data_IF_078808191474
#
_entry.id   IF_078808191474
#
_cell.length_a   1.000
_cell.length_b   1.000
_cell.length_c   1.000
_cell.angle_alpha   90.00
_cell.angle_beta   90.00
_cell.angle_gamma   90.00
#
_symmetry.space_group_name_H-M   'P 1'
#
loop_
_entity.id
_entity.type
_entity.pdbx_description
1 polymer ?
#
# COMPACT_ATOMS: atom_id res chain seq x y z
N UNK A 1 2.18 24.98 -8.50
CA UNK A 1 2.39 24.20 -8.85
C UNK A 1 2.76 22.88 -8.59
N UNK A 2 1.67 22.00 -7.77
CA UNK A 2 1.82 20.91 -7.22
C UNK A 2 2.65 20.38 -8.21
N UNK A 3 3.82 19.56 -7.70
CA UNK A 3 4.70 18.36 -8.39
C UNK A 3 3.53 17.33 -8.88
N UNK A 4 3.41 16.89 -9.54
CA UNK A 4 2.60 15.82 -9.90
C UNK A 4 3.79 14.87 -9.08
N UNK A 5 3.12 14.25 -8.32
CA UNK A 5 4.19 12.49 -7.92
C UNK A 5 4.09 12.12 -8.97
N UNK A 6 5.30 11.92 -8.99
CA UNK A 6 5.44 10.87 -10.64
C UNK A 6 4.88 9.85 -10.04
N UNK A 7 3.81 8.77 -10.45
CA UNK A 7 3.47 7.83 -10.03
C UNK A 7 3.88 6.84 -10.51
N UNK A 8 4.88 5.62 -10.05
CA UNK A 8 5.67 4.85 -10.49
C UNK A 8 4.12 4.10 -10.99
N UNK A 9 3.96 3.19 -11.87
CA UNK A 9 3.25 2.22 -12.54
C UNK A 9 3.52 1.29 -11.80
N UNK A 10 2.50 0.87 -10.72
CA UNK A 10 1.94 -0.59 -10.43
C UNK A 10 1.39 -1.25 -11.12
N UNK A 11 1.45 -2.19 -11.51
CA UNK A 11 0.71 -3.83 -12.42
C UNK A 11 -0.74 -3.60 -11.92
N UNK A 12 -1.77 -3.93 -12.45
CA UNK A 12 -3.40 -4.06 -12.16
C UNK A 12 -3.00 -5.17 -11.45
N UNK A 13 -2.50 -6.09 -11.84
CA UNK A 13 -2.39 -7.66 -11.36
C UNK A 13 -2.28 -7.41 -9.47
N UNK A 14 -0.76 -6.50 -9.49
CA UNK A 14 -0.66 -6.28 -8.28
C UNK A 14 -1.75 -5.60 -7.42
N UNK A 15 -2.06 -4.79 -7.42
CA UNK A 15 -3.31 -4.34 -6.87
C UNK A 15 -4.56 -4.94 -6.96
N UNK A 16 -5.00 -5.91 -8.03
CA UNK A 16 -5.85 -6.66 -7.67
C UNK A 16 -5.24 -8.08 -6.55
N UNK A 17 -3.99 -8.49 -6.27
CA UNK A 17 -3.70 -9.47 -5.50
C UNK A 17 -3.49 -9.28 -4.22
N UNK A 18 -3.16 -7.39 -3.94
CA UNK A 18 -3.12 -7.23 -2.27
C UNK A 18 -4.99 -6.82 -1.87
N UNK A 19 -5.48 -6.34 -2.69
CA UNK A 19 -6.79 -6.27 -2.15
C UNK A 19 -7.60 -7.45 -2.24
N UNK A 20 -7.13 -8.63 -2.94
CA UNK A 20 -7.97 -9.98 -2.47
C UNK A 20 -7.82 -10.66 -1.54
N UNK A 21 -6.22 -10.24 -1.25
CA UNK A 21 -5.22 -11.15 -0.09
C UNK A 21 -5.68 -10.44 1.31
N UNK A 22 -5.83 -9.05 1.37
CA UNK A 22 -6.50 -8.28 2.42
C UNK A 22 -7.95 -8.28 2.66
N UNK A 23 -8.68 -7.93 1.60
CA UNK A 23 -10.12 -7.33 1.85
C UNK A 23 -11.06 -8.56 1.41
N UNK A 24 -10.36 -9.90 0.67
CA UNK A 24 -11.13 -10.99 0.42
C UNK A 24 -12.46 -10.99 -0.54
N UNK A 25 -13.48 -11.18 -0.77
CA UNK A 25 -14.91 -10.87 -0.94
C UNK A 25 -15.75 -9.65 -0.72
N UNK A 26 -15.27 -8.82 0.30
CA UNK A 26 -15.60 -7.99 0.81
C UNK A 26 -15.72 -6.33 -0.56
N UNK A 27 -16.81 -5.23 -0.34
CA UNK A 27 -17.29 -4.52 -1.08
C UNK A 27 -15.70 -3.68 -1.33
N UNK A 28 -15.24 -3.96 -2.59
CA UNK A 28 -13.73 -2.99 -2.83
C UNK A 28 -14.26 -2.17 -4.27
N UNK A 29 -13.46 -0.86 -4.49
CA UNK A 29 -13.62 -0.71 -5.71
C UNK A 29 -11.95 -0.15 -5.78
N UNK A 30 -11.92 -0.88 -7.04
CA UNK A 30 -10.04 -1.01 -7.79
C UNK A 30 -9.90 0.41 -8.84
N UNK A 31 -9.25 1.35 -8.87
CA UNK A 31 -9.23 2.54 -10.13
C UNK A 31 -7.53 2.49 -10.17
N UNK A 32 -6.90 2.09 -11.12
CA UNK A 32 -5.59 1.87 -11.32
C UNK A 32 -5.17 1.47 -9.90
N UNK A 33 -3.67 2.67 -9.18
CA UNK A 33 -3.24 1.74 -8.45
C UNK A 33 -3.72 1.88 -6.79
N UNK A 34 -4.98 2.54 -7.09
CA UNK A 34 -6.08 3.30 -5.66
C UNK A 34 -6.63 1.70 -5.11
N UNK A 35 -7.01 1.20 -3.99
CA UNK A 35 -8.09 0.72 -3.45
C UNK A 35 -8.76 1.61 -3.01
N UNK A 36 -9.91 1.69 -2.70
CA UNK A 36 -10.76 2.17 -1.54
C UNK A 36 -11.90 0.93 -1.31
N UNK A 37 -11.92 1.24 0.37
CA UNK A 37 -12.49 0.04 1.02
C UNK A 37 -12.88 0.82 2.22
N UNK A 38 -14.28 1.05 2.60
CA UNK A 38 -15.16 1.66 3.66
C UNK A 38 -15.11 3.50 2.93
N UNK A 39 -14.52 3.87 4.40
CA UNK A 39 -13.66 5.55 3.79
C UNK A 39 -12.71 5.90 4.06
N UNK A 40 -11.63 4.56 3.94
CA UNK A 40 -10.12 4.60 2.96
C UNK A 40 -9.74 4.91 1.79
N UNK A 41 -9.31 5.59 1.30
CA UNK A 41 -8.38 5.68 0.13
C UNK A 41 -7.31 5.37 -0.04
N UNK A 42 -6.69 3.63 -0.60
CA UNK A 42 -5.43 3.44 -0.46
C UNK A 42 -5.04 3.48 -1.63
N UNK A 43 -3.63 4.28 -2.13
CA UNK A 43 -2.97 4.19 -2.89
C UNK A 43 -1.61 2.58 -2.75
N UNK A 44 -1.76 1.87 -3.51
CA UNK A 44 -0.55 0.93 -3.73
C UNK A 44 0.69 1.33 -4.39
N UNK A 45 1.51 1.16 -3.44
CA UNK A 45 3.15 2.23 -3.48
C UNK A 45 4.29 0.97 -3.29
N UNK A 46 5.04 0.96 -3.81
CA UNK A 46 6.32 0.33 -4.31
C UNK A 46 7.25 0.77 -3.27
N UNK A 47 8.08 0.39 -2.35
CA UNK A 47 9.50 0.44 -1.54
C UNK A 47 10.47 0.96 -2.66
N UNK A 48 10.98 1.88 -3.14
CA UNK A 48 12.02 2.15 -3.84
C UNK A 48 13.07 2.90 -3.22
N UNK A 49 13.47 2.86 -1.87
CA UNK A 49 14.43 2.76 -1.30
C UNK A 49 15.64 1.63 -0.63
N UNK A 50 16.60 1.95 -1.44
CA UNK A 50 17.34 0.67 -1.83
C UNK A 50 18.37 0.47 -0.82
N UNK A 51 18.02 0.86 0.28
CA UNK A 51 18.82 0.39 1.68
C UNK A 51 17.47 -0.48 2.65
N UNK A 52 16.42 -0.09 2.34
CA UNK A 52 15.32 -1.04 2.48
C UNK A 52 15.40 -2.48 2.76
N UNK A 53 14.94 -3.52 3.92
CA UNK A 53 15.00 -4.73 4.00
C UNK A 53 14.07 -5.39 2.82
N UNK A 54 12.95 -4.39 2.51
CA UNK A 54 11.86 -5.05 1.90
C UNK A 54 11.55 -4.08 0.20
N UNK A 55 12.82 -3.27 -0.39
CA UNK A 55 13.34 -3.20 -1.66
C UNK A 55 12.54 -3.84 -2.70
N UNK A 56 11.57 -2.83 -3.43
CA UNK A 56 10.66 -3.70 -4.25
C UNK A 56 9.46 -4.41 -4.23
N UNK A 57 8.90 -4.44 -2.91
CA UNK A 57 7.84 -5.07 -2.19
C UNK A 57 6.99 -3.42 -2.46
N UNK A 58 5.55 -3.74 -1.73
CA UNK A 58 4.59 -2.66 -1.87
C UNK A 58 4.21 -2.73 -0.55
N UNK A 59 3.51 -1.20 -0.20
CA UNK A 59 2.61 -1.07 1.09
C UNK A 59 1.63 0.21 0.36
N UNK A 60 0.62 -0.11 1.30
CA UNK A 60 -0.47 0.98 0.74
C UNK A 60 -0.39 1.95 1.73
N UNK A 61 -0.54 3.10 1.29
CA UNK A 61 -0.71 4.53 1.75
C UNK A 61 -2.08 5.40 1.30
N UNK A 62 -2.83 5.88 2.21
CA UNK A 62 -3.78 6.70 2.79
C UNK A 62 -4.06 7.63 2.36
N UNK A 63 -4.68 8.11 1.46
CA UNK A 63 -4.58 8.78 0.43
C UNK A 63 -4.51 10.49 0.72
N UNK A 64 -5.34 10.81 1.95
CA UNK A 64 -5.64 11.55 3.21
C UNK A 64 -4.32 11.88 4.35
N UNK A 65 -4.22 11.07 5.00
CA UNK A 65 -3.04 11.09 5.67
C UNK A 65 -2.05 11.30 5.27
N UNK A 66 -1.92 10.46 3.82
CA UNK A 66 -0.30 10.12 3.40
C UNK A 66 0.51 9.48 4.46
N UNK A 67 -0.16 8.60 5.25
CA UNK A 67 0.43 7.55 6.74
C UNK A 67 0.26 6.66 5.74
N UNK A 68 1.24 5.20 5.90
CA UNK A 68 1.16 3.86 5.59
C UNK A 68 1.00 3.17 6.57
N UNK A 69 -0.53 2.40 5.72
CA UNK A 69 -1.50 1.25 6.60
C UNK A 69 -0.43 0.41 7.33
N UNK A 70 -0.84 0.58 8.77
CA UNK A 70 -0.29 -0.70 9.28
C UNK A 70 -1.34 -1.92 9.96
N UNK A 71 -2.15 -1.69 10.04
CA UNK A 71 -3.28 -2.62 9.94
C UNK A 71 -4.89 -1.71 9.49
N UNK A 72 -5.73 -2.25 9.18
CA UNK A 72 -7.37 -1.58 8.66
C UNK A 72 -8.19 -0.51 9.80
N UNK A 73 -7.47 -0.65 10.90
CA UNK A 73 -7.38 0.58 11.66
C UNK A 73 -6.60 1.81 12.44
N UNK A 74 -5.06 1.31 12.11
CA UNK A 74 -4.11 2.27 12.54
C UNK A 74 -3.09 1.78 11.18
N UNK A 75 -2.62 3.90 11.34
CA UNK A 75 -1.78 3.99 10.44
C UNK A 75 0.05 3.71 11.37
N UNK A 76 0.84 3.67 10.65
CA UNK A 76 1.97 3.58 10.86
C UNK A 76 2.81 5.07 10.84
N UNK A 77 3.69 5.25 11.83
CA UNK A 77 4.56 6.50 12.27
C UNK A 77 4.84 7.29 10.95
N UNK A 78 5.23 8.23 10.42
CA UNK A 78 5.19 9.81 9.34
C UNK A 78 7.24 8.85 9.20
N UNK A 79 6.83 8.39 7.83
CA UNK A 79 8.35 8.53 6.94
C UNK A 79 8.44 6.72 7.07
N UNK A 80 7.77 5.67 7.55
CA UNK A 80 7.70 4.40 7.65
C UNK A 80 6.78 3.71 6.95
N UNK A 81 6.74 2.32 6.12
CA UNK A 81 6.14 1.92 5.10
C UNK A 81 5.00 0.66 5.41
N UNK A 82 4.53 0.43 7.32
CA UNK A 82 3.37 0.28 7.63
C UNK A 82 3.61 -1.61 7.34
N UNK A 83 2.49 -2.14 6.78
CA UNK A 83 1.81 -3.09 6.55
C UNK A 83 2.80 -3.82 5.10
N UNK A 84 3.81 -4.45 4.86
CA UNK A 84 4.12 -4.63 3.65
C UNK A 84 4.02 -6.11 2.63
N UNK A 85 3.20 -5.79 1.69
CA UNK A 85 2.88 -6.70 0.80
C UNK A 85 4.33 -7.26 -0.21
N UNK A 86 3.70 -8.91 -0.44
CA UNK A 86 4.16 -9.02 -1.23
C UNK A 86 4.47 -9.02 -2.48
N UNK A 87 5.45 -8.66 -3.75
CA UNK A 87 5.14 -8.72 -5.35
C UNK A 87 4.09 -9.66 -5.74
N UNK A 88 4.16 -10.77 -5.61
CA UNK A 88 3.44 -11.83 -6.53
C UNK A 88 2.47 -12.38 -5.63
N UNK A 89 2.40 -12.28 -4.50
CA UNK A 89 1.06 -13.14 -3.73
C UNK A 89 0.16 -11.73 -3.10
N UNK A 90 0.43 -10.84 -2.78
CA UNK A 90 -0.04 -10.10 -2.25
C UNK A 90 -0.26 -10.16 -0.89
N UNK A 91 0.20 -11.16 -0.21
CA UNK A 91 0.49 -11.37 1.04
C UNK A 91 1.16 -10.54 2.20
N UNK A 92 0.63 -10.74 3.14
CA UNK A 92 1.69 -9.45 3.97
C UNK A 92 2.99 -10.79 4.36
N UNK A 93 4.12 -9.71 4.39
CA UNK A 93 5.32 -10.30 4.75
C UNK A 93 5.95 -9.94 5.97
N UNK A 94 5.85 -8.66 6.00
CA UNK A 94 6.04 -8.24 7.54
C UNK A 94 5.42 -6.61 8.12
N UNK A 95 6.11 -5.66 8.94
CA UNK A 95 5.27 -4.51 9.41
C UNK A 95 6.71 -3.78 9.62
N UNK A 96 6.60 -2.41 8.82
CA UNK A 96 7.68 -1.29 9.22
C UNK A 96 7.23 -0.45 9.62
N UNK A 97 7.81 -0.19 10.98
CA UNK A 97 6.86 0.91 11.89
C UNK A 97 6.83 0.78 13.08
N UNK A 98 7.40 -0.67 13.84
CA UNK A 98 7.43 -0.61 14.93
C UNK A 98 8.42 0.38 15.72
N UNK A 99 8.28 1.16 16.56
CA UNK A 99 9.15 1.64 17.20
C UNK A 99 9.70 0.91 18.29
#
# INVERSE_FOLDING_TARGET
MLKRDTFQEVKPFIVHQIAISLFGDRYIIIYDNVIQFHNHCYYVKRIDDTAHLYTGHYYLMDANTRLAMQTDEDFAAPGSYGAIFDSVTGEILGYDGEA
#
